data_IF_470745768028
#
_entry.id   IF_470745768028
#
_cell.length_a   1.000
_cell.length_b   1.000
_cell.length_c   1.000
_cell.angle_alpha   90.00
_cell.angle_beta   90.00
_cell.angle_gamma   90.00
#
_symmetry.space_group_name_H-M   'P 1'
#
loop_
_entity.id
_entity.type
_entity.pdbx_description
1 polymer ?
#
# COMPACT_ATOMS: atom_id res chain seq x y z
N UNK A 1 -8.04 -22.38 5.06
CA UNK A 1 -8.46 -20.89 5.33
C UNK A 1 -9.84 -20.26 4.60
N UNK A 2 -8.66 -20.02 3.24
CA UNK A 2 -9.50 -19.56 1.84
C UNK A 2 -11.36 -20.37 1.44
N UNK A 3 -10.59 -21.37 1.89
CA UNK A 3 -12.15 -22.13 1.46
C UNK A 3 -13.26 -21.50 2.34
N UNK A 4 -13.27 -21.53 3.39
CA UNK A 4 -13.64 -21.18 4.95
C UNK A 4 -15.20 -19.78 4.27
N UNK A 5 -14.24 -18.83 4.16
CA UNK A 5 -14.18 -17.70 3.30
C UNK A 5 -15.39 -17.73 2.66
N UNK A 6 -14.73 -18.25 1.33
CA UNK A 6 -15.53 -18.10 0.27
C UNK A 6 -16.43 -19.07 0.44
N UNK A 7 -16.65 -20.41 1.26
CA UNK A 7 -18.44 -21.14 1.40
C UNK A 7 -19.23 -19.90 2.36
N UNK A 8 -18.86 -18.83 2.54
CA UNK A 8 -19.75 -17.75 2.91
C UNK A 8 -20.53 -16.80 2.11
N UNK A 9 -19.65 -16.88 0.81
CA UNK A 9 -20.58 -16.11 -0.46
C UNK A 9 -19.75 -14.89 -0.23
N UNK A 10 -18.66 -14.78 0.70
CA UNK A 10 -17.92 -13.33 0.26
C UNK A 10 -16.97 -13.62 -0.58
N UNK A 11 -16.17 -12.27 -1.13
CA UNK A 11 -15.00 -11.92 -1.49
C UNK A 11 -13.53 -12.52 -0.52
N UNK A 12 -12.81 -13.15 -0.54
CA UNK A 12 -11.46 -13.38 -0.28
C UNK A 12 -10.87 -13.08 -0.47
N UNK A 13 -9.88 -12.05 0.39
CA UNK A 13 -8.71 -11.31 0.40
C UNK A 13 -7.68 -11.88 0.84
N UNK A 14 -6.54 -11.64 0.47
CA UNK A 14 -4.88 -11.48 1.21
C UNK A 14 -4.45 -10.26 1.33
N UNK A 15 -3.92 -10.15 2.43
CA UNK A 15 -3.22 -8.59 2.89
C UNK A 15 -1.91 -8.92 3.61
N UNK A 16 -0.88 -8.32 2.98
CA UNK A 16 0.49 -8.64 3.53
C UNK A 16 1.39 -7.11 3.56
N UNK A 17 2.26 -6.92 4.01
CA UNK A 17 3.33 -6.23 4.43
C UNK A 17 4.52 -6.35 3.45
N UNK A 18 4.66 -7.65 2.80
CA UNK A 18 5.68 -8.41 2.09
C UNK A 18 5.38 -8.50 1.12
N UNK A 19 5.91 -7.84 -0.71
CA UNK A 19 5.98 -8.63 -1.33
C UNK A 19 5.53 -9.93 -2.14
N UNK A 20 6.64 -10.70 -1.71
CA UNK A 20 7.72 -12.14 -1.66
C UNK A 20 6.03 -13.18 -1.14
N UNK A 21 5.43 -12.36 0.15
CA UNK A 21 4.19 -13.63 0.18
C UNK A 21 3.32 -13.14 -1.22
N UNK A 22 3.07 -12.05 -1.61
CA UNK A 22 1.72 -11.61 -2.36
C UNK A 22 1.99 -12.62 -3.72
N UNK A 23 3.14 -12.38 -4.10
CA UNK A 23 4.25 -13.56 -5.47
C UNK A 23 4.37 -14.74 -5.13
N UNK A 24 3.84 -15.37 -3.93
CA UNK A 24 4.05 -16.94 -3.83
C UNK A 24 2.68 -17.08 -3.73
N UNK A 25 1.53 -16.58 -3.45
CA UNK A 25 0.28 -16.57 -3.17
C UNK A 25 -0.46 -16.53 -4.58
N UNK A 26 0.15 -15.53 -5.68
CA UNK A 26 0.07 -15.74 -6.74
C UNK A 26 0.39 -16.74 -7.79
N UNK A 27 1.57 -16.94 -7.37
CA UNK A 27 2.74 -18.24 -8.20
C UNK A 27 1.87 -18.94 -8.13
N UNK A 28 1.13 -19.72 -6.52
CA UNK A 28 0.41 -20.51 -6.07
C UNK A 28 -1.17 -20.81 -6.10
N UNK A 29 -1.14 -19.93 -7.44
CA UNK A 29 -2.48 -19.66 -7.49
C UNK A 29 -3.09 -19.89 -6.69
N UNK A 30 -3.50 -19.29 -5.41
CA UNK A 30 -4.54 -19.28 -4.57
C UNK A 30 -5.94 -18.63 -4.96
N UNK A 31 -7.00 -19.26 -4.16
CA UNK A 31 -8.13 -18.93 -4.12
C UNK A 31 -8.37 -17.79 -3.90
N UNK A 32 -7.84 -16.60 -4.31
CA UNK A 32 -8.35 -15.33 -3.60
C UNK A 32 -8.43 -14.45 -4.81
N UNK A 33 -9.73 -13.24 -4.19
CA UNK A 33 -10.29 -12.13 -5.71
C UNK A 33 -9.57 -11.07 -5.59
N UNK A 34 -8.72 -10.95 -4.94
CA UNK A 34 -7.92 -9.13 -4.66
C UNK A 34 -6.72 -9.22 -3.87
N UNK A 35 -6.37 -8.33 -3.44
CA UNK A 35 -4.91 -8.15 -2.37
C UNK A 35 -4.95 -6.97 -2.00
N UNK A 36 -4.78 -6.91 -0.52
CA UNK A 36 -4.39 -5.45 -0.04
C UNK A 36 -2.85 -5.70 0.49
N UNK A 37 -2.45 -4.73 -0.68
CA UNK A 37 -0.86 -4.40 -1.01
C UNK A 37 -0.35 -3.28 0.27
N UNK A 38 0.55 -3.26 1.49
CA UNK A 38 0.92 -2.67 1.79
C UNK A 38 2.26 -1.71 0.93
N UNK A 39 2.27 -0.56 0.75
CA UNK A 39 3.01 0.01 0.47
C UNK A 39 4.78 -0.07 1.31
N UNK A 40 4.61 -0.68 2.23
CA UNK A 40 5.79 -0.48 3.05
C UNK A 40 6.33 -2.00 4.11
N UNK A 41 6.84 -2.35 4.72
CA UNK A 41 7.24 -3.28 5.09
C UNK A 41 7.44 -2.50 6.89
N UNK A 42 6.73 -2.89 7.86
CA UNK A 42 6.82 -1.66 9.12
C UNK A 42 7.70 -2.69 10.08
N UNK A 43 7.79 -3.85 9.79
CA UNK A 43 8.18 -4.47 10.85
C UNK A 43 9.53 -5.17 10.03
N UNK A 44 10.36 -4.77 9.21
CA UNK A 44 11.31 -4.98 8.41
C UNK A 44 12.38 -5.14 9.25
N UNK A 45 12.74 -4.38 10.14
CA UNK A 45 13.49 -3.72 11.12
C UNK A 45 14.15 -4.40 12.48
N UNK A 46 12.46 -5.37 13.14
CA UNK A 46 12.40 -5.98 13.99
C UNK A 46 13.21 -6.95 14.68
N UNK A 47 14.04 -6.95 15.37
CA UNK A 47 14.83 -8.23 16.03
C UNK A 47 16.20 -7.32 15.50
N UNK A 48 16.53 -6.45 14.42
CA UNK A 48 17.73 -5.75 13.97
C UNK A 48 18.42 -4.92 15.23
N UNK A 49 19.81 -4.26 14.58
CA UNK A 49 20.23 -3.21 15.39
C UNK A 49 20.45 -1.94 14.10
N UNK A 50 20.43 -1.12 14.62
CA UNK A 50 20.30 0.01 14.47
C UNK A 50 21.83 0.30 14.31
N UNK A 51 22.54 0.62 13.15
CA UNK A 51 23.29 0.98 12.37
C UNK A 51 24.70 2.41 13.28
N UNK A 52 23.47 3.56 13.43
CA UNK A 52 23.33 4.49 14.01
C UNK A 52 24.05 4.66 15.10
N UNK A 53 23.12 3.66 16.13
CA UNK A 53 23.19 3.99 17.44
C UNK A 53 24.04 3.00 18.23
N UNK A 54 23.97 1.97 17.38
CA UNK A 54 24.58 0.64 17.93
C UNK A 54 23.44 -0.27 18.66
N UNK A 55 22.27 -0.10 19.33
CA UNK A 55 21.27 -0.67 19.69
C UNK A 55 20.16 -0.92 18.88
N UNK A 56 19.19 -1.94 19.79
CA UNK A 56 18.08 -2.55 19.36
C UNK A 56 17.33 -1.38 18.43
N UNK A 57 17.07 -1.64 17.12
CA UNK A 57 16.64 -0.91 16.38
C UNK A 57 14.63 -0.91 17.30
N UNK A 58 14.07 0.48 17.21
CA UNK A 58 12.96 0.35 17.74
C UNK A 58 12.04 1.30 16.99
N UNK A 59 10.58 1.02 16.67
CA UNK A 59 9.77 1.70 15.71
C UNK A 59 9.38 0.79 14.58
N UNK A 60 8.95 1.55 13.59
CA UNK A 60 8.55 1.15 12.33
C UNK A 60 9.07 1.80 11.61
N UNK A 61 9.71 0.96 10.41
CA UNK A 61 10.26 1.50 9.11
C UNK A 61 9.55 1.51 8.11
N UNK A 62 10.11 2.57 7.36
CA UNK A 62 9.31 3.32 5.82
C UNK A 62 10.41 3.36 4.66
N UNK A 63 11.02 2.71 4.46
CA UNK A 63 12.04 2.73 3.08
C UNK A 63 11.22 2.40 1.97
N UNK A 64 11.97 3.88 1.12
CA UNK A 64 11.38 3.62 -0.50
C UNK A 64 11.67 2.43 -0.70
N UNK A 65 12.08 1.62 -0.66
CA UNK A 65 12.89 0.04 -1.51
C UNK A 65 11.77 -0.76 -1.27
N UNK A 66 10.65 -1.18 0.03
CA UNK A 66 9.85 -1.48 -0.28
C UNK A 66 8.74 -1.00 -0.56
N UNK A 67 8.65 -0.01 -0.65
CA UNK A 67 7.52 0.65 -1.63
C UNK A 67 7.79 0.68 -3.74
N UNK A 68 8.86 0.93 -3.40
CA UNK A 68 8.81 0.29 -4.63
C UNK A 68 8.56 -1.34 -4.99
N UNK A 69 9.24 -2.02 -4.19
CA UNK A 69 9.17 -3.29 -4.40
C UNK A 69 7.46 -3.68 -4.54
N UNK A 70 6.47 -3.33 -3.64
CA UNK A 70 4.96 -3.55 -3.57
C UNK A 70 4.17 -2.92 -4.70
N UNK A 71 5.09 -1.84 -5.46
CA UNK A 71 4.68 -1.48 -6.72
C UNK A 71 5.00 -1.95 -7.98
N UNK A 72 6.23 -2.48 -7.49
CA UNK A 72 6.51 -3.73 -8.81
C UNK A 72 5.41 -4.79 -8.62
N UNK A 73 5.34 -5.53 -7.83
CA UNK A 73 4.41 -6.41 -7.68
C UNK A 73 2.97 -6.10 -7.95
N UNK A 74 2.29 -4.61 -7.26
CA UNK A 74 0.84 -4.54 -7.60
C UNK A 74 0.29 -4.37 -9.08
N UNK A 75 1.77 -3.44 -10.11
CA UNK A 75 2.03 -3.47 -11.71
C UNK A 75 1.84 -4.99 -12.45
N UNK A 76 2.52 -5.76 -11.98
CA UNK A 76 2.40 -7.25 -12.06
C UNK A 76 1.36 -7.91 -11.83
N UNK A 77 0.81 -8.17 -11.06
CA UNK A 77 -0.28 -9.08 -10.48
C UNK A 77 -1.54 -8.88 -11.22
N UNK A 78 -2.42 -9.86 -11.61
CA UNK A 78 -3.47 -10.18 -12.88
C UNK A 78 -4.99 -9.74 -11.57
N UNK A 79 -4.69 -9.70 -10.46
CA UNK A 79 -5.34 -9.87 -9.68
C UNK A 79 -5.86 -8.13 -8.88
N UNK A 80 -6.62 -7.78 -8.90
CA UNK A 80 -7.34 -6.41 -8.36
C UNK A 80 -6.14 -6.23 -7.00
N UNK A 81 -5.51 -4.76 -6.73
CA UNK A 81 -5.03 -4.41 -5.55
C UNK A 81 -5.53 -3.45 -4.98
N UNK A 82 -5.72 -3.31 -3.64
CA UNK A 82 -5.81 -2.30 -2.70
C UNK A 82 -4.07 -1.66 -2.23
N UNK A 83 -4.07 -0.96 -2.91
CA UNK A 83 -2.68 -0.36 -2.29
C UNK A 83 -2.83 0.66 -0.89
N UNK A 84 -2.00 0.35 0.05
CA UNK A 84 -2.57 1.13 1.15
C UNK A 84 -1.23 1.32 2.05
N UNK A 85 -1.42 2.32 3.43
CA UNK A 85 -0.45 3.23 3.81
C UNK A 85 0.58 4.10 3.19
N UNK A 86 -0.12 4.71 2.02
CA UNK A 86 0.58 5.61 1.57
C UNK A 86 1.38 6.73 1.45
N UNK A 87 1.02 6.74 2.47
CA UNK A 87 1.23 8.28 3.64
C UNK A 87 2.17 7.63 4.64
N UNK A 88 2.95 6.42 4.56
CA UNK A 88 3.57 6.14 5.72
C UNK A 88 3.28 6.54 7.03
N UNK A 89 2.44 6.41 7.31
CA UNK A 89 1.42 6.91 9.28
C UNK A 89 2.21 8.64 9.57
N UNK A 90 1.72 8.92 8.61
CA UNK A 90 1.74 10.25 8.16
C UNK A 90 3.64 10.82 8.40
N UNK A 91 4.57 10.41 8.18
CA UNK A 91 5.87 10.63 7.88
C UNK A 91 5.90 11.41 6.51
N UNK A 92 5.19 11.06 5.49
CA UNK A 92 4.60 11.70 4.04
C UNK A 92 3.75 12.33 4.35
N UNK A 93 3.08 13.32 5.18
CA UNK A 93 1.91 13.95 5.49
C UNK A 93 1.93 14.96 6.51
N UNK A 94 3.61 15.88 6.62
CA UNK A 94 3.93 16.64 6.80
C UNK A 94 3.39 18.07 6.42
N UNK A 95 3.16 17.86 5.23
CA UNK A 95 2.11 19.28 4.95
C UNK A 95 1.33 18.93 3.36
N UNK A 96 0.06 19.56 3.41
CA UNK A 96 -0.55 19.26 2.32
C UNK A 96 -0.26 19.05 0.80
N UNK A 97 1.07 19.11 0.49
CA UNK A 97 2.34 19.07 -0.48
C UNK A 97 2.81 17.55 -0.31
N UNK A 98 3.23 16.92 0.89
CA UNK A 98 3.97 15.82 1.11
C UNK A 98 2.58 14.46 0.81
N UNK A 99 1.43 15.21 1.34
CA UNK A 99 0.22 14.30 1.43
C UNK A 99 0.10 14.25 -0.14
N UNK A 100 -0.05 15.21 -1.14
CA UNK A 100 -0.26 15.28 -2.38
C UNK A 100 0.77 14.47 -3.38
N UNK A 101 2.16 14.89 -3.11
CA UNK A 101 3.13 14.03 -3.45
C UNK A 101 2.84 12.34 -3.25
N UNK A 102 2.50 11.99 -2.12
CA UNK A 102 2.08 10.78 -1.63
C UNK A 102 0.63 9.99 -3.02
N UNK A 103 0.03 10.43 -2.80
CA UNK A 103 -1.13 10.34 -3.70
C UNK A 103 -0.71 10.53 -5.16
N UNK A 104 -0.12 10.79 -5.77
CA UNK A 104 0.55 10.86 -6.94
C UNK A 104 1.69 9.89 -7.43
N UNK A 105 2.31 9.66 -6.08
CA UNK A 105 3.28 8.36 -6.55
C UNK A 105 2.56 7.59 -6.35
N UNK A 106 1.83 7.00 -5.38
CA UNK A 106 0.65 5.79 -5.49
C UNK A 106 0.03 5.69 -6.93
N UNK A 107 -0.79 6.63 -7.31
CA UNK A 107 -1.80 6.46 -8.64
C UNK A 107 -1.24 6.34 -9.56
N UNK A 108 0.55 6.74 -10.03
CA UNK A 108 1.22 6.98 -10.63
C UNK A 108 1.97 5.09 -11.19
N UNK A 109 2.05 4.76 -9.79
CA UNK A 109 2.56 3.67 -9.39
C UNK A 109 1.74 2.03 -9.30
N UNK A 110 0.04 2.25 -9.35
CA UNK A 110 -0.28 1.00 -9.16
C UNK A 110 -1.26 0.94 -10.64
N UNK A 111 -1.68 -0.12 -10.79
CA UNK A 111 -3.04 0.04 -12.26
C UNK A 111 -4.25 0.12 -12.12
N UNK A 112 -4.27 0.88 -13.62
CA UNK A 112 -5.75 1.39 -13.67
C UNK A 112 -6.93 0.57 -13.43
N UNK A 113 -7.91 1.16 -12.75
CA UNK A 113 -8.97 0.27 -11.72
C UNK A 113 -8.56 0.00 -10.57
N UNK A 114 -7.09 0.03 -10.04
CA UNK A 114 -6.83 -0.34 -8.60
C UNK A 114 -6.90 0.80 -7.50
N UNK A 115 -7.19 0.83 -6.59
CA UNK A 115 -7.70 1.86 -5.29
C UNK A 115 -6.75 1.56 -4.35
N UNK A 116 -6.81 2.90 -3.75
CA UNK A 116 -5.74 3.05 -2.18
C UNK A 116 -6.44 3.55 -1.26
N UNK A 117 -6.17 2.81 -0.44
CA UNK A 117 -6.88 3.28 1.14
C UNK A 117 -5.89 3.77 1.87
N UNK A 118 -6.76 4.67 2.11
CA UNK A 118 -5.61 6.08 3.10
C UNK A 118 -6.23 6.10 4.45
N UNK A 119 -5.84 5.62 5.48
CA UNK A 119 -5.87 5.79 7.16
C UNK A 119 -6.41 7.48 7.61
N UNK A 120 -7.23 7.85 7.91
CA UNK A 120 -6.91 9.19 8.60
C UNK A 120 -7.92 9.20 9.82
N UNK A 121 -7.90 10.45 10.45
CA UNK A 121 -8.40 10.46 11.45
C UNK A 121 -9.57 11.58 11.76
N UNK A 122 -9.09 12.59 11.26
CA UNK A 122 -9.80 14.30 11.31
C UNK A 122 -10.71 14.31 9.89
N UNK A 123 -12.28 14.66 10.09
CA UNK A 123 -13.30 14.81 9.16
C UNK A 123 -12.36 15.33 7.64
N UNK A 124 -11.62 16.39 8.21
CA UNK A 124 -11.32 17.27 7.04
C UNK A 124 -10.54 15.96 5.99
N UNK A 125 -9.59 15.31 6.72
CA UNK A 125 -8.64 14.75 5.60
C UNK A 125 -9.43 14.20 4.18
N UNK A 126 -10.98 13.60 4.80
CA UNK A 126 -11.30 12.90 3.85
C UNK A 126 -11.97 13.93 2.56
N UNK A 127 -11.88 14.88 2.88
CA UNK A 127 -12.04 16.68 1.56
C UNK A 127 -10.91 16.62 1.26
N UNK A 128 -9.95 16.59 1.64
CA UNK A 128 -8.18 16.87 1.67
C UNK A 128 -8.00 15.84 0.20
N UNK A 129 -8.03 14.49 1.08
CA UNK A 129 -7.91 13.59 0.30
C UNK A 129 -8.65 13.24 -0.80
N UNK A 130 -10.01 13.78 -0.98
CA UNK A 130 -10.73 12.92 -2.07
C UNK A 130 -10.04 14.53 -3.24
N UNK A 131 -9.77 15.75 -2.43
CA UNK A 131 -9.65 16.53 -3.67
C UNK A 131 -8.07 16.21 -4.51
N UNK A 132 -7.39 15.60 -3.74
CA UNK A 132 -5.93 15.31 -4.51
C UNK A 132 -6.25 14.03 -5.41
N UNK A 133 -7.16 13.54 -5.20
CA UNK A 133 -7.33 12.14 -5.66
C UNK A 133 -8.32 12.55 -7.22
N UNK A 134 -8.64 13.46 -6.66
CA UNK A 134 -9.79 14.12 -8.01
C UNK A 134 -8.82 14.89 -9.09
N UNK A 135 -7.94 15.67 -8.38
CA UNK A 135 -7.10 16.33 -9.11
C UNK A 135 -5.82 15.63 -9.98
N UNK A 136 -5.42 14.92 -9.31
CA UNK A 136 -4.78 14.16 -10.05
C UNK A 136 -5.41 13.60 -10.91
N UNK A 137 -6.41 12.32 -10.98
CA UNK A 137 -6.72 11.25 -11.79
C UNK A 137 -7.31 12.37 -13.00
N UNK A 138 -7.42 13.83 -12.94
CA UNK A 138 -8.01 14.82 -14.53
C UNK A 138 -6.34 14.41 -14.64
N UNK A 139 -6.03 14.86 -14.50
CA UNK A 139 -4.08 15.31 -14.61
C UNK A 139 -3.56 14.20 -15.72
N UNK A 140 -4.14 12.83 -15.27
CA UNK A 140 -3.67 11.18 -15.69
C UNK A 140 -4.03 11.12 -16.99
N UNK A 141 -5.37 11.52 -16.59
CA UNK A 141 -6.30 11.36 -17.89
C UNK A 141 -6.56 12.33 -19.21
N UNK A 142 -6.12 13.38 -18.84
CA UNK A 142 -6.48 14.78 -19.90
C UNK A 142 -4.91 14.71 -21.04
N UNK A 143 -3.88 13.55 -20.47
CA UNK A 143 -2.39 13.29 -21.48
C UNK A 143 -2.80 12.11 -22.48
#
# INVERSE_FOLDING_TARGET
IPKMIRDEGVLVGMCSHIPEVLEYIEEKDWDVDFYMACFYYPNKMQGKIDEKTGKPFRGEYYGDEDRAAMCRFIRQSKKFCFGYKILAASRNAKTPEDTRNSFEYALKNIKKGDAVIVGMFLPYHVRDNTKYMKEIWHEMNTL
#
